data_IF_591428302286
#
_entry.id   IF_591428302286
#
_cell.length_a   1.000
_cell.length_b   1.000
_cell.length_c   1.000
_cell.angle_alpha   90.00
_cell.angle_beta   90.00
_cell.angle_gamma   90.00
#
_symmetry.space_group_name_H-M   'P 1'
#
loop_
_entity.id
_entity.type
_entity.pdbx_description
1 polymer ?
#
# COMPACT_ATOMS: atom_id res chain seq x y z
N UNK A 1 34.67 46.51 63.35
CA UNK A 1 35.22 45.60 63.09
C UNK A 1 34.15 44.94 62.35
N UNK A 2 34.68 44.42 60.70
CA UNK A 2 34.28 43.89 59.91
C UNK A 2 32.74 43.39 59.88
N UNK A 3 32.18 44.60 58.84
CA UNK A 3 31.79 43.92 57.10
C UNK A 3 31.58 42.85 56.74
N UNK A 4 30.17 42.99 56.19
CA UNK A 4 29.71 41.56 55.73
C UNK A 4 28.13 41.99 55.05
N UNK A 5 28.72 42.77 53.99
CA UNK A 5 27.61 43.34 52.95
C UNK A 5 27.83 42.56 51.94
N UNK A 6 27.87 41.24 51.75
CA UNK A 6 27.94 40.05 51.15
C UNK A 6 27.39 40.38 49.94
N UNK A 7 27.34 41.17 48.31
CA UNK A 7 26.71 41.93 47.79
C UNK A 7 26.87 40.65 46.32
N UNK A 8 25.96 39.47 46.67
CA UNK A 8 24.96 38.76 45.63
C UNK A 8 24.52 38.85 44.94
N UNK A 9 25.15 39.68 43.96
CA UNK A 9 24.83 40.04 42.74
C UNK A 9 24.41 39.12 42.10
N UNK A 10 23.17 38.87 41.88
CA UNK A 10 22.76 37.58 40.69
C UNK A 10 23.27 37.43 39.43
N UNK A 11 23.94 36.30 38.80
CA UNK A 11 25.12 36.24 37.98
C UNK A 11 24.25 36.57 36.62
N UNK A 12 25.14 37.34 36.63
CA UNK A 12 24.90 38.56 35.16
C UNK A 12 24.20 37.34 34.04
N UNK A 13 22.92 37.87 33.05
CA UNK A 13 22.62 37.33 32.41
C UNK A 13 23.52 37.67 31.07
N UNK A 14 24.40 36.53 31.18
CA UNK A 14 25.22 36.05 29.61
C UNK A 14 23.72 36.06 29.03
N UNK A 15 24.58 36.57 27.37
CA UNK A 15 23.53 36.13 26.28
C UNK A 15 24.02 34.90 25.81
N UNK A 16 23.20 34.52 25.35
CA UNK A 16 23.32 32.65 24.91
C UNK A 16 24.22 32.59 24.48
N UNK A 17 25.65 31.69 24.87
CA UNK A 17 26.90 31.41 23.62
C UNK A 17 25.69 30.94 22.82
N UNK A 18 26.73 31.31 21.20
CA UNK A 18 26.54 30.45 20.00
C UNK A 18 26.50 28.69 20.51
N UNK A 19 27.07 28.51 20.76
CA UNK A 19 27.04 26.79 21.42
C UNK A 19 25.77 26.49 21.90
N UNK A 20 25.10 27.41 23.00
CA UNK A 20 23.67 26.89 23.16
C UNK A 20 22.69 27.11 22.52
N UNK A 21 22.73 28.19 21.31
CA UNK A 21 21.81 28.50 20.21
C UNK A 21 21.80 26.90 19.20
N UNK A 22 23.35 26.56 18.64
CA UNK A 22 23.24 25.13 18.02
C UNK A 22 22.57 24.26 18.44
N UNK A 23 23.14 23.48 20.11
CA UNK A 23 22.50 22.82 20.51
C UNK A 23 21.01 23.25 20.20
N UNK A 24 20.46 23.84 20.65
CA UNK A 24 18.43 24.41 20.54
C UNK A 24 18.28 23.99 19.05
N UNK A 25 19.18 25.02 18.33
CA UNK A 25 18.70 24.31 16.67
C UNK A 25 18.46 22.72 16.79
N UNK A 26 19.68 22.10 16.69
CA UNK A 26 19.56 20.70 16.71
C UNK A 26 18.83 19.84 17.28
N UNK A 27 18.08 20.58 19.10
CA UNK A 27 17.33 19.01 19.57
C UNK A 27 16.21 19.91 18.73
N UNK A 28 15.98 21.07 18.27
CA UNK A 28 14.55 21.50 17.66
C UNK A 28 14.68 20.52 15.79
N UNK A 29 15.52 20.50 15.40
CA UNK A 29 15.81 19.35 13.95
C UNK A 29 15.21 18.23 14.48
N UNK A 30 16.06 17.95 15.77
CA UNK A 30 15.25 16.21 16.04
C UNK A 30 14.12 16.40 16.36
N UNK A 31 13.82 17.43 17.12
CA UNK A 31 12.08 16.92 17.55
C UNK A 31 11.26 17.38 16.06
N UNK A 32 11.51 18.10 15.03
CA UNK A 32 10.73 18.21 13.99
C UNK A 32 10.67 16.71 12.79
N UNK A 33 11.60 16.34 12.72
CA UNK A 33 11.81 14.98 12.31
C UNK A 33 11.15 13.65 13.22
N UNK A 34 11.65 13.76 14.37
CA UNK A 34 10.28 12.69 15.33
C UNK A 34 8.78 12.71 15.43
N UNK A 35 8.68 14.36 14.96
CA UNK A 35 7.06 14.77 14.69
C UNK A 35 6.22 14.30 13.19
N UNK A 36 7.64 14.47 11.97
CA UNK A 36 7.23 14.14 11.15
C UNK A 36 6.74 12.33 10.78
N UNK A 37 7.89 11.90 11.60
CA UNK A 37 7.87 10.31 11.37
C UNK A 37 6.75 9.88 11.92
N UNK A 38 6.53 10.74 13.47
CA UNK A 38 4.73 10.41 13.71
C UNK A 38 3.79 10.15 13.08
N UNK A 39 3.80 11.98 12.50
CA UNK A 39 2.69 11.82 11.90
C UNK A 39 2.24 10.94 10.80
N UNK A 40 3.64 10.59 9.40
CA UNK A 40 3.65 9.78 8.54
C UNK A 40 2.96 8.51 9.06
N UNK A 41 3.74 7.57 10.67
CA UNK A 41 2.86 6.93 11.26
C UNK A 41 2.01 6.72 11.31
N UNK A 42 0.99 8.07 12.03
CA UNK A 42 -0.19 7.84 11.89
C UNK A 42 -1.16 7.97 10.63
N UNK A 43 -0.98 9.14 9.40
CA UNK A 43 -1.66 9.01 8.19
C UNK A 43 -1.29 7.07 7.66
N UNK A 44 0.01 6.65 7.65
CA UNK A 44 -0.30 4.60 7.43
C UNK A 44 -0.98 4.28 7.95
N UNK A 45 -1.00 4.54 9.28
CA UNK A 45 -2.27 3.75 10.23
C UNK A 45 -3.55 3.68 9.42
N UNK A 46 -3.70 5.10 9.71
CA UNK A 46 -5.44 5.37 9.17
C UNK A 46 -5.76 5.13 7.56
N UNK A 47 -4.40 5.19 6.66
CA UNK A 47 -4.92 4.57 5.47
C UNK A 47 -4.20 2.85 5.19
N UNK A 48 -3.86 2.73 6.29
CA UNK A 48 -4.03 1.02 5.84
C UNK A 48 -4.93 0.28 6.96
N UNK A 49 -5.51 1.70 7.74
CA UNK A 49 -6.97 0.70 8.29
C UNK A 49 -8.53 0.88 7.03
N UNK A 50 -8.24 2.72 6.58
CA UNK A 50 -9.21 2.37 5.57
C UNK A 50 -9.34 1.36 4.35
N UNK A 51 -8.05 1.64 4.21
CA UNK A 51 -7.86 0.37 3.06
C UNK A 51 -7.79 -0.85 3.60
N UNK A 52 -7.76 -1.66 4.25
CA UNK A 52 -7.74 -3.14 5.14
C UNK A 52 -9.38 -3.14 5.31
N UNK A 53 -9.92 -2.37 5.55
CA UNK A 53 -11.77 -2.38 5.74
C UNK A 53 -11.96 -2.73 4.08
N UNK A 54 -11.46 -1.66 3.12
CA UNK A 54 -12.24 -2.12 1.52
C UNK A 54 -12.09 -3.76 1.12
N UNK A 55 -10.51 -3.90 1.22
CA UNK A 55 -9.98 -5.15 0.93
C UNK A 55 -10.58 -5.94 1.87
N UNK A 56 -11.45 -6.10 3.26
CA UNK A 56 -11.99 -6.86 3.83
C UNK A 56 -13.32 -6.99 3.52
N UNK A 57 -13.97 -5.92 2.74
CA UNK A 57 -15.40 -5.74 2.12
C UNK A 57 -15.59 -6.84 0.83
N UNK A 58 -13.97 -6.46 0.01
CA UNK A 58 -13.94 -7.14 -1.16
C UNK A 58 -14.16 -8.46 -1.21
N UNK A 59 -13.34 -9.05 0.19
CA UNK A 59 -13.07 -10.50 0.55
C UNK A 59 -14.06 -11.22 1.11
N UNK A 60 -14.61 -10.57 1.35
CA UNK A 60 -16.40 -10.98 2.02
C UNK A 60 -17.51 -11.27 0.59
N UNK A 61 -17.37 -9.80 0.10
CA UNK A 61 -18.14 -9.80 -0.96
C UNK A 61 -18.01 -11.13 -1.82
N UNK A 62 -16.48 -10.88 -2.38
CA UNK A 62 -15.97 -12.38 -3.05
C UNK A 62 -16.76 -13.96 -2.32
N UNK A 63 -16.32 -14.00 -1.23
CA UNK A 63 -17.13 -15.32 -0.74
C UNK A 63 -18.89 -15.36 -1.01
N UNK A 64 -19.20 -14.76 -0.71
CA UNK A 64 -20.56 -14.46 -1.12
C UNK A 64 -20.89 -14.99 -2.30
N UNK A 65 -20.24 -13.96 -3.42
CA UNK A 65 -20.35 -14.13 -4.93
C UNK A 65 -20.45 -15.82 -5.60
N UNK A 66 -19.18 -16.36 -4.39
CA UNK A 66 -18.44 -17.77 -4.87
C UNK A 66 -19.67 -18.61 -4.46
N UNK A 67 -19.96 -18.67 -3.08
CA UNK A 67 -21.56 -19.21 -3.09
C UNK A 67 -23.16 -18.93 -3.99
N UNK A 68 -23.33 -18.29 -4.05
CA UNK A 68 -24.06 -17.32 -4.99
C UNK A 68 -23.75 -18.06 -6.47
N UNK A 69 -22.73 -18.32 -7.15
CA UNK A 69 -22.11 -19.30 -8.37
C UNK A 69 -22.75 -20.25 -7.93
N UNK A 70 -22.15 -21.37 -7.31
CA UNK A 70 -22.65 -22.67 -6.85
C UNK A 70 -23.93 -23.10 -6.44
N UNK A 71 -25.08 -21.69 -5.89
CA UNK A 71 -26.22 -22.11 -6.09
C UNK A 71 -27.10 -21.80 -7.33
N UNK A 72 -26.57 -21.07 -8.00
CA UNK A 72 -26.99 -20.66 -9.75
C UNK A 72 -26.29 -21.90 -10.64
N UNK A 73 -25.44 -22.24 -10.55
CA UNK A 73 -25.17 -24.01 -10.78
C UNK A 73 -26.00 -24.94 -10.15
N UNK A 74 -26.38 -25.47 -9.40
CA UNK A 74 -26.74 -26.22 -8.58
C UNK A 74 -27.97 -25.83 -9.08
N UNK A 75 -28.74 -24.75 -9.07
CA UNK A 75 -30.27 -24.56 -9.68
C UNK A 75 -30.35 -24.44 -11.28
N UNK A 76 -29.03 -24.11 -12.08
CA UNK A 76 -29.10 -24.88 -13.85
C UNK A 76 -29.40 -26.13 -14.14
N UNK A 77 -28.48 -26.52 -13.15
CA UNK A 77 -28.26 -28.68 -13.56
C UNK A 77 -29.64 -28.86 -12.46
N UNK A 78 -30.56 -28.71 -11.64
CA UNK A 78 -32.09 -29.00 -11.04
C UNK A 78 -33.23 -28.31 -12.48
N UNK A 79 -33.05 -27.65 -12.91
CA UNK A 79 -33.60 -26.72 -14.08
C UNK A 79 -33.61 -28.31 -15.71
N UNK A 80 -32.57 -28.44 -15.83
CA UNK A 80 -32.10 -28.96 -16.51
C UNK A 80 -32.73 -30.07 -16.62
N UNK A 81 -32.47 -31.03 -15.28
CA UNK A 81 -32.56 -32.38 -15.01
C UNK A 81 -34.48 -32.61 -15.03
N UNK A 82 -35.02 -31.04 -15.45
CA UNK A 82 -36.54 -31.60 -15.51
C UNK A 82 -37.01 -32.57 -17.00
N UNK A 83 -35.36 -32.41 -18.03
CA UNK A 83 -35.65 -32.74 -19.41
C UNK A 83 -34.94 -34.05 -19.36
N UNK A 84 -34.02 -34.61 -19.10
CA UNK A 84 -32.84 -35.45 -18.81
C UNK A 84 -32.37 -35.75 -17.87
N UNK A 85 -31.47 -36.80 -17.32
CA UNK A 85 -30.84 -37.22 -16.10
C UNK A 85 -30.02 -36.38 -15.83
N UNK A 86 -30.23 -36.53 -14.61
CA UNK A 86 -29.43 -35.36 -13.81
C UNK A 86 -27.58 -35.45 -13.93
N UNK A 87 -27.19 -36.82 -14.76
CA UNK A 87 -25.94 -36.68 -14.69
C UNK A 87 -25.58 -35.93 -16.24
N UNK A 88 -26.24 -35.76 -16.73
CA UNK A 88 -25.95 -35.25 -18.56
C UNK A 88 -26.19 -33.93 -17.99
N UNK A 89 -27.23 -33.49 -17.38
CA UNK A 89 -27.22 -31.73 -16.74
C UNK A 89 -26.11 -31.54 -16.00
N UNK A 90 -25.21 -32.22 -15.28
CA UNK A 90 -23.89 -31.87 -14.49
C UNK A 90 -23.22 -32.20 -15.38
N UNK A 91 -23.04 -32.77 -16.48
CA UNK A 91 -21.67 -32.73 -17.58
C UNK A 91 -22.25 -31.63 -18.60
N UNK A 92 -23.09 -31.28 -18.94
CA UNK A 92 -23.35 -29.92 -19.64
C UNK A 92 -22.96 -28.73 -18.83
N UNK A 93 -23.58 -28.57 -17.84
CA UNK A 93 -22.98 -27.23 -16.62
C UNK A 93 -21.83 -27.25 -16.51
N UNK A 94 -21.20 -28.34 -16.27
CA UNK A 94 -19.86 -28.19 -15.68
C UNK A 94 -19.05 -27.99 -17.07
N UNK A 95 -19.04 -28.60 -18.40
CA UNK A 95 -18.48 -28.06 -19.61
C UNK A 95 -18.65 -26.71 -19.94
N UNK A 96 -20.04 -26.06 -20.00
CA UNK A 96 -19.80 -24.74 -20.06
C UNK A 96 -19.49 -23.84 -18.82
N UNK A 97 -19.36 -24.62 -17.91
CA UNK A 97 -18.19 -23.29 -16.68
C UNK A 97 -17.29 -23.80 -17.15
N UNK A 98 -16.69 -24.70 -17.30
CA UNK A 98 -15.13 -25.10 -17.92
C UNK A 98 -14.59 -24.05 -18.96
N UNK A 99 -15.61 -23.91 -20.21
CA UNK A 99 -15.42 -23.56 -21.15
C UNK A 99 -15.56 -21.42 -20.91
N UNK A 100 -16.33 -20.92 -20.10
CA UNK A 100 -16.26 -19.74 -19.24
C UNK A 100 -15.19 -19.36 -18.28
N UNK A 101 -14.61 -20.29 -17.46
CA UNK A 101 -13.42 -20.22 -16.72
C UNK A 101 -12.02 -20.23 -17.56
N UNK A 102 -11.80 -20.53 -18.30
CA UNK A 102 -10.89 -20.73 -19.80
C UNK A 102 -11.02 -19.47 -20.06
N UNK A 103 -11.77 -19.15 -20.98
CA UNK A 103 -12.19 -17.42 -21.42
C UNK A 103 -12.06 -16.33 -20.23
N UNK A 104 -11.87 -16.73 -19.02
CA UNK A 104 -12.34 -15.28 -17.74
C UNK A 104 -10.46 -15.46 -17.50
N UNK A 105 -9.81 -16.73 -17.46
CA UNK A 105 -8.32 -17.11 -17.03
C UNK A 105 -7.68 -16.46 -18.55
N UNK A 106 -8.44 -16.42 -20.00
CA UNK A 106 -7.34 -16.33 -21.00
C UNK A 106 -7.36 -14.21 -20.85
N UNK A 107 -9.18 -13.69 -20.63
CA UNK A 107 -8.74 -12.57 -20.28
C UNK A 107 -8.26 -11.85 -19.27
N UNK A 108 -7.92 -12.58 -17.74
CA UNK A 108 -6.92 -12.47 -17.20
C UNK A 108 -5.67 -11.97 -17.04
N UNK A 109 -5.31 -13.66 -17.98
CA UNK A 109 -3.51 -13.29 -17.95
C UNK A 109 -3.68 -12.04 -19.56
N UNK A 110 -4.51 -11.65 -20.28
CA UNK A 110 -4.16 -10.54 -21.51
C UNK A 110 -3.96 -9.08 -20.29
N UNK A 111 -4.67 -8.98 -20.05
CA UNK A 111 -4.57 -7.90 -18.77
C UNK A 111 -3.32 -7.60 -17.97
N UNK A 112 -3.03 -8.45 -17.19
CA UNK A 112 -1.91 -8.87 -16.25
C UNK A 112 -0.84 -8.73 -17.47
N UNK A 113 -0.83 -9.26 -18.45
CA UNK A 113 0.53 -9.13 -19.62
C UNK A 113 0.72 -7.99 -19.92
N UNK A 114 -0.88 -7.20 -20.17
CA UNK A 114 -1.02 -5.89 -20.89
C UNK A 114 -0.23 -5.02 -19.31
N UNK A 115 -0.51 -4.61 -18.30
CA UNK A 115 -0.10 -3.85 -17.24
C UNK A 115 1.29 -4.33 -16.77
N UNK A 116 1.71 -5.38 -16.85
CA UNK A 116 3.25 -5.87 -17.04
C UNK A 116 4.01 -5.48 -18.60
N UNK A 117 3.69 -4.56 -19.31
CA UNK A 117 4.44 -4.14 -20.09
C UNK A 117 5.13 -2.84 -19.34
N UNK A 118 6.06 -2.80 -18.92
CA UNK A 118 6.64 -1.27 -18.27
C UNK A 118 6.04 -0.13 -18.93
N UNK A 119 6.13 1.25 -17.86
CA UNK A 119 5.44 2.03 -18.63
C UNK A 119 6.76 2.62 -19.05
N UNK A 120 7.36 3.07 -20.50
CA UNK A 120 8.30 3.47 -21.26
C UNK A 120 9.12 4.60 -20.24
N UNK A 121 8.67 5.11 -19.14
CA UNK A 121 9.75 5.64 -17.76
C UNK A 121 10.57 4.98 -17.69
N UNK A 122 10.47 3.96 -17.19
CA UNK A 122 11.63 2.63 -17.08
C UNK A 122 12.94 2.37 -17.68
N UNK A 123 12.56 2.29 -18.83
CA UNK A 123 13.24 1.92 -19.86
C UNK A 123 14.54 3.90 -20.37
N UNK A 124 13.52 4.20 -20.39
CA UNK A 124 14.06 6.30 -20.06
C UNK A 124 15.15 6.02 -19.03
N UNK A 125 14.67 5.73 -17.64
CA UNK A 125 15.22 6.01 -16.87
C UNK A 125 16.92 4.90 -16.75
N UNK A 126 16.82 3.83 -17.37
CA UNK A 126 17.89 3.10 -17.44
C UNK A 126 18.69 4.10 -18.43
N UNK A 127 18.59 4.18 -19.69
CA UNK A 127 18.97 4.91 -20.67
C UNK A 127 19.15 6.24 -19.94
N UNK A 128 19.21 7.08 -19.39
CA UNK A 128 19.83 8.57 -18.31
C UNK A 128 20.98 7.75 -17.39
N UNK A 129 20.49 6.86 -16.63
CA UNK A 129 21.40 6.54 -16.00
C UNK A 129 22.41 5.60 -16.87
N UNK A 130 22.80 5.14 -17.54
CA UNK A 130 23.38 4.47 -18.58
C UNK A 130 24.27 5.71 -19.24
N UNK A 131 23.92 7.01 -19.83
CA UNK A 131 24.27 8.17 -20.27
C UNK A 131 25.67 8.71 -19.17
N UNK A 132 24.44 9.13 -18.07
CA UNK A 132 25.14 9.36 -16.69
C UNK A 132 26.40 8.49 -16.42
N UNK A 133 26.64 7.00 -16.75
CA UNK A 133 27.44 6.26 -16.11
C UNK A 133 28.64 6.22 -17.55
N UNK A 134 29.01 6.64 -18.34
CA UNK A 134 29.46 7.13 -19.84
C UNK A 134 30.06 8.13 -19.81
N UNK A 135 29.16 9.07 -19.38
CA UNK A 135 29.85 10.77 -19.41
C UNK A 135 30.77 10.91 -17.96
N UNK A 136 30.81 9.88 -17.01
CA UNK A 136 31.82 10.19 -16.13
C UNK A 136 32.93 9.43 -16.30
N UNK A 137 33.11 8.63 -17.48
CA UNK A 137 34.02 7.53 -17.51
C UNK A 137 35.04 8.23 -18.80
N UNK A 138 34.57 9.51 -19.22
CA UNK A 138 35.42 9.60 -20.55
C UNK A 138 35.33 11.08 -19.97
#
# INVERSE_FOLDING_TARGET
MTDWDDGQTPPADRPPSMGRLVEQLSEQATRLVRAEIALAKAELGEKAKRSGIGVGLVCAALVIVFYAVGVLVFTAIAGLDVVWPLWLSALVIGVAMLLFAALLVLVAVRQLKQAARRPETIDRVKDDVTALKEGIKG
#
